data_IF_168060649152
#
_entry.id   IF_168060649152
#
_cell.length_a   1.000
_cell.length_b   1.000
_cell.length_c   1.000
_cell.angle_alpha   90.00
_cell.angle_beta   90.00
_cell.angle_gamma   90.00
#
_symmetry.space_group_name_H-M   'P 1'
#
loop_
_entity.id
_entity.type
_entity.pdbx_description
1 polymer ?
#
# COMPACT_ATOMS: atom_id res chain seq x y z
N UNK A 1 -20.99 35.61 34.39
CA UNK A 1 -21.74 34.54 33.87
C UNK A 1 -21.66 33.04 34.65
N UNK A 2 -22.86 32.35 35.14
CA UNK A 2 -22.68 31.96 36.39
C UNK A 2 -22.29 30.45 35.90
N UNK A 3 -21.51 29.86 36.95
CA UNK A 3 -21.00 28.46 36.25
C UNK A 3 -22.04 27.18 36.01
N UNK A 4 -22.99 27.76 36.83
CA UNK A 4 -23.97 26.37 36.56
C UNK A 4 -24.62 26.76 35.22
N UNK A 5 -24.80 27.83 34.75
CA UNK A 5 -25.11 28.16 33.14
C UNK A 5 -24.63 27.65 32.16
N UNK A 6 -22.99 28.01 32.65
CA UNK A 6 -22.27 27.34 31.27
C UNK A 6 -21.95 26.42 31.06
N UNK A 7 -22.35 25.05 32.26
CA UNK A 7 -22.45 23.50 32.60
C UNK A 7 -23.71 23.38 31.56
N UNK A 8 -25.05 23.77 31.88
CA UNK A 8 -26.32 23.47 30.95
C UNK A 8 -25.93 23.89 29.91
N UNK A 9 -25.38 24.79 29.24
CA UNK A 9 -25.18 25.12 27.66
C UNK A 9 -24.20 24.25 27.51
N UNK A 10 -23.33 23.48 27.91
CA UNK A 10 -22.19 22.77 27.24
C UNK A 10 -22.65 21.73 27.11
N UNK A 11 -23.49 20.54 28.44
CA UNK A 11 -24.65 19.51 28.29
C UNK A 11 -25.36 19.70 27.10
N UNK A 12 -25.98 20.57 26.94
CA UNK A 12 -27.23 20.88 25.74
C UNK A 12 -26.83 20.57 24.35
N UNK A 13 -25.04 21.42 24.08
CA UNK A 13 -24.50 21.51 23.01
C UNK A 13 -23.86 20.39 22.60
N UNK A 14 -23.29 19.11 23.68
CA UNK A 14 -23.07 17.79 23.56
C UNK A 14 -24.34 16.68 23.17
N UNK A 15 -25.37 17.07 23.07
CA UNK A 15 -26.69 15.98 23.21
C UNK A 15 -26.96 16.33 22.21
N UNK A 16 -27.10 17.85 21.35
CA UNK A 16 -27.85 18.23 19.91
C UNK A 16 -26.21 17.55 18.99
N UNK A 17 -25.44 17.30 19.40
CA UNK A 17 -24.59 16.68 18.16
C UNK A 17 -24.71 15.03 18.26
N UNK A 18 -25.19 14.57 19.21
CA UNK A 18 -25.30 13.34 19.34
C UNK A 18 -27.17 12.93 18.81
N UNK A 19 -27.80 13.27 18.17
CA UNK A 19 -28.87 13.14 17.77
C UNK A 19 -29.11 13.60 16.49
N UNK A 20 -28.25 14.33 15.92
CA UNK A 20 -28.47 15.00 13.95
C UNK A 20 -27.57 13.79 13.38
N UNK A 21 -26.73 12.71 14.09
CA UNK A 21 -26.89 11.10 12.83
C UNK A 21 -27.79 10.69 12.56
N UNK A 22 -28.03 10.96 11.14
CA UNK A 22 -29.35 10.34 10.65
C UNK A 22 -29.27 9.02 9.94
N UNK A 23 -29.99 8.05 11.10
CA UNK A 23 -29.55 6.80 10.69
C UNK A 23 -30.48 6.49 9.38
N UNK A 24 -30.34 6.32 8.26
CA UNK A 24 -31.23 5.66 7.36
C UNK A 24 -31.41 3.74 7.87
N UNK A 25 -32.73 4.02 7.31
CA UNK A 25 -32.95 2.17 7.68
C UNK A 25 -32.23 1.43 6.55
N UNK A 26 -31.62 0.15 7.02
CA UNK A 26 -31.50 -0.42 5.41
C UNK A 26 -32.62 -1.41 5.86
N UNK A 27 -32.47 -1.52 4.35
CA UNK A 27 -33.82 -1.99 3.75
C UNK A 27 -33.26 -3.41 3.67
N UNK A 28 -34.13 -4.58 3.99
CA UNK A 28 -33.81 -6.19 4.25
C UNK A 28 -33.92 -6.51 2.49
N UNK A 29 -33.43 -6.54 1.70
CA UNK A 29 -33.09 -7.56 0.90
C UNK A 29 -32.77 -8.74 1.27
N UNK A 30 -34.01 -10.11 1.50
CA UNK A 30 -34.05 -11.10 1.18
C UNK A 30 -33.77 -11.99 -0.15
N UNK A 31 -33.00 -11.98 -0.37
CA UNK A 31 -32.08 -13.71 -1.31
C UNK A 31 -31.61 -14.31 -0.45
N UNK A 32 -31.61 -15.51 0.35
CA UNK A 32 -31.11 -16.41 0.33
C UNK A 32 -30.69 -17.18 -1.15
N UNK A 33 -29.51 -18.03 -1.03
CA UNK A 33 -29.17 -19.02 -1.86
C UNK A 33 -29.06 -20.19 -0.80
N UNK A 34 -29.71 -21.17 -1.32
CA UNK A 34 -29.93 -22.61 -0.45
C UNK A 34 -28.58 -23.10 -1.08
N UNK A 35 -27.83 -23.82 -0.35
CA UNK A 35 -26.33 -24.61 -0.36
C UNK A 35 -26.16 -25.31 -1.49
N UNK A 36 -25.08 -25.04 -1.81
CA UNK A 36 -24.15 -26.58 -2.40
C UNK A 36 -23.01 -26.58 -1.91
N UNK A 37 -22.41 -27.20 -0.85
CA UNK A 37 -21.11 -27.03 -0.51
C UNK A 37 -20.18 -27.41 -1.47
N UNK A 38 -19.38 -25.98 -1.82
CA UNK A 38 -17.59 -26.20 -2.66
C UNK A 38 -17.17 -25.71 -2.02
N UNK A 39 -16.46 -26.04 -0.94
CA UNK A 39 -15.49 -25.06 -0.22
C UNK A 39 -13.96 -24.44 -0.89
N UNK A 40 -14.16 -23.74 -2.26
CA UNK A 40 -12.80 -23.43 -2.72
C UNK A 40 -13.39 -22.05 -2.56
N UNK A 41 -13.13 -21.56 -1.45
CA UNK A 41 -12.87 -19.63 -0.87
C UNK A 41 -11.97 -19.00 -2.09
N UNK A 42 -12.25 -18.76 -3.21
CA UNK A 42 -11.83 -17.84 -4.21
C UNK A 42 -12.17 -16.54 -3.72
N UNK A 43 -11.40 -15.87 -3.35
CA UNK A 43 -10.97 -14.47 -2.57
C UNK A 43 -11.66 -13.98 -4.08
N UNK A 44 -13.28 -13.47 -4.24
CA UNK A 44 -13.99 -13.09 -5.17
C UNK A 44 -13.96 -11.62 -4.76
N UNK A 45 -12.57 -11.16 -5.83
CA UNK A 45 -12.50 -9.52 -5.40
C UNK A 45 -13.55 -9.22 -6.69
N UNK A 46 -14.69 -8.63 -5.66
CA UNK A 46 -16.01 -8.08 -6.25
C UNK A 46 -15.70 -6.89 -7.38
N UNK A 47 -16.62 -6.78 -8.48
CA UNK A 47 -16.32 -5.61 -9.34
C UNK A 47 -15.89 -4.47 -9.38
N UNK A 48 -14.71 -4.25 -10.09
CA UNK A 48 -13.85 -3.05 -10.03
C UNK A 48 -14.83 -2.15 -10.60
N UNK A 49 -14.35 -0.86 -9.18
CA UNK A 49 -14.91 0.24 -9.55
C UNK A 49 -13.25 0.84 -10.25
N UNK A 50 -13.57 0.99 -11.97
CA UNK A 50 -12.90 2.17 -12.73
C UNK A 50 -13.10 3.53 -13.16
N UNK A 51 -14.22 3.95 -12.03
CA UNK A 51 -14.62 5.49 -12.32
C UNK A 51 -13.02 6.64 -11.78
N UNK A 52 -11.80 6.16 -11.20
CA UNK A 52 -10.97 6.86 -10.96
C UNK A 52 -9.95 6.28 -11.94
N UNK A 53 -9.23 6.73 -12.36
CA UNK A 53 -7.41 6.65 -12.98
C UNK A 53 -6.80 5.77 -11.95
N UNK A 54 -5.68 5.24 -12.64
CA UNK A 54 -4.63 4.23 -11.59
C UNK A 54 -3.79 5.39 -10.91
N UNK A 55 -3.65 6.58 -11.21
CA UNK A 55 -2.98 8.16 -10.60
C UNK A 55 -3.68 8.00 -9.81
N UNK A 56 -4.53 7.63 -9.32
CA UNK A 56 -5.35 8.14 -8.36
C UNK A 56 -5.68 7.15 -6.54
N UNK A 57 -5.39 6.21 -7.18
CA UNK A 57 -5.20 5.10 -6.18
C UNK A 57 -3.93 5.01 -5.97
N UNK A 58 -2.75 5.23 -6.80
CA UNK A 58 -1.96 5.34 -6.00
C UNK A 58 -1.45 7.03 -5.06
N UNK A 59 -1.76 8.01 -5.35
CA UNK A 59 -2.29 9.04 -4.60
C UNK A 59 -2.55 8.79 -2.82
N UNK A 60 -3.69 7.88 -2.92
CA UNK A 60 -4.25 8.28 -1.63
C UNK A 60 -3.66 7.21 -0.82
N UNK A 61 -3.11 7.75 0.54
CA UNK A 61 -2.66 7.03 1.48
C UNK A 61 -1.35 6.27 1.55
N UNK A 62 -0.76 6.75 0.31
CA UNK A 62 0.74 6.54 0.44
C UNK A 62 1.90 7.30 0.97
N UNK A 63 2.54 6.91 2.11
CA UNK A 63 3.43 7.81 2.17
C UNK A 63 5.05 7.08 2.98
N UNK A 64 5.32 7.27 4.16
CA UNK A 64 6.30 6.89 3.97
C UNK A 64 6.61 6.24 5.74
N UNK A 65 5.02 6.13 5.86
CA UNK A 65 4.63 5.67 7.29
C UNK A 65 2.75 4.76 7.20
N UNK A 66 2.91 4.85 5.84
CA UNK A 66 1.22 4.32 5.70
C UNK A 66 1.89 3.08 4.68
N UNK A 67 1.03 2.10 5.11
CA UNK A 67 1.07 0.44 4.58
C UNK A 67 -0.40 0.33 3.67
N UNK A 68 -1.22 1.50 3.74
CA UNK A 68 -2.73 1.04 2.66
C UNK A 68 -2.65 1.60 1.56
N UNK A 69 -3.07 0.47 0.31
CA UNK A 69 -3.29 0.93 -0.82
C UNK A 69 -4.70 0.84 -1.18
N UNK A 70 -5.01 1.76 -1.51
CA UNK A 70 -6.82 1.77 -1.86
C UNK A 70 -6.38 1.23 -3.73
N UNK A 71 -7.24 0.46 -4.62
CA UNK A 71 -7.26 0.20 -5.93
C UNK A 71 -8.86 0.30 -6.00
N UNK A 72 -9.11 -0.07 -7.53
CA UNK A 72 -10.40 -0.57 -8.23
C UNK A 72 -11.31 -1.53 -7.47
N UNK A 73 -9.99 -2.76 -7.31
CA UNK A 73 -11.03 -3.45 -6.50
C UNK A 73 -11.01 -3.89 -4.63
N UNK A 74 -10.96 -2.93 -4.16
CA UNK A 74 -10.65 -2.94 -2.54
C UNK A 74 -9.83 -2.58 -2.51
N UNK A 75 -9.49 -2.44 -1.09
CA UNK A 75 -8.09 -2.33 -0.29
C UNK A 75 -7.59 -3.12 0.14
N UNK A 76 -6.13 -2.56 0.37
CA UNK A 76 -4.92 -3.93 0.65
C UNK A 76 -4.26 -3.19 1.81
N UNK A 77 -3.67 -3.88 2.57
CA UNK A 77 -2.46 -3.42 3.42
C UNK A 77 -1.65 -4.34 4.03
N UNK A 78 -0.37 -4.10 4.48
CA UNK A 78 0.51 -4.45 4.82
C UNK A 78 1.02 -4.94 6.26
N UNK A 79 1.01 -6.25 6.95
CA UNK A 79 1.41 -6.15 8.00
C UNK A 79 2.46 -7.28 8.29
N UNK A 80 3.79 -6.66 8.90
CA UNK A 80 4.90 -7.91 8.94
C UNK A 80 4.91 -7.92 7.37
N UNK A 81 5.93 -8.81 7.16
CA UNK A 81 5.70 -9.85 5.38
C UNK A 81 4.89 -9.76 4.99
N UNK A 82 3.57 -9.37 5.33
CA UNK A 82 2.00 -10.40 4.57
C UNK A 82 1.29 -9.12 4.16
N UNK A 83 0.91 -8.91 2.86
CA UNK A 83 -0.51 -8.43 2.76
C UNK A 83 -1.59 -9.13 2.80
N UNK A 84 -2.35 -8.25 2.90
CA UNK A 84 -3.72 -8.36 3.25
C UNK A 84 -4.64 -7.66 2.56
N UNK A 85 -6.37 -8.16 2.56
CA UNK A 85 -7.10 -7.59 1.59
C UNK A 85 -8.74 -7.32 2.36
N UNK A 86 -9.22 -6.31 1.94
CA UNK A 86 -10.87 -6.10 2.60
C UNK A 86 -11.33 -5.38 1.25
N UNK A 87 -12.66 -5.66 0.44
CA UNK A 87 -13.59 -5.29 -0.30
C UNK A 87 -13.64 -3.88 0.59
N UNK A 88 -14.50 -2.87 -0.30
CA UNK A 88 -14.93 -1.83 -0.09
C UNK A 88 -16.17 -2.30 0.31
N UNK A 89 -16.58 -1.40 1.61
CA UNK A 89 -17.54 -1.53 2.64
C UNK A 89 -17.43 -2.72 3.91
N UNK A 90 -16.20 -3.91 3.83
CA UNK A 90 -15.59 -3.80 4.54
C UNK A 90 -15.44 -3.93 6.02
N UNK A 91 -15.34 -4.07 7.14
CA UNK A 91 -14.31 -3.73 8.00
C UNK A 91 -13.08 -4.93 8.54
N UNK A 92 -13.83 -5.93 7.64
CA UNK A 92 -12.50 -7.15 8.18
C UNK A 92 -11.45 -7.38 7.24
N UNK A 93 -10.27 -7.27 7.48
CA UNK A 93 -9.36 -7.81 6.35
C UNK A 93 -8.73 -9.22 6.82
N UNK A 94 -8.57 -9.48 4.87
CA UNK A 94 -7.77 -11.35 5.60
C UNK A 94 -6.68 -11.11 4.46
N UNK A 95 -5.81 -12.37 5.29
CA UNK A 95 -4.54 -12.23 4.32
C UNK A 95 -4.73 -12.91 2.93
N UNK A 96 -4.31 -11.81 2.31
CA UNK A 96 -4.51 -12.19 0.10
C UNK A 96 -3.26 -13.64 -0.09
N UNK A 97 -4.21 -14.56 -0.11
CA UNK A 97 -3.55 -15.74 -0.48
C UNK A 97 -5.04 -16.85 -0.63
N UNK A 98 -4.69 -17.81 -1.71
CA UNK A 98 -5.60 -18.31 -2.35
C UNK A 98 -5.45 -20.02 -2.12
N UNK A 99 -4.54 -19.96 -1.56
CA UNK A 99 -3.66 -21.32 -1.18
C UNK A 99 -4.53 -22.00 -0.01
N UNK A 100 -5.60 -22.72 0.05
CA UNK A 100 -6.27 -23.35 1.09
C UNK A 100 -5.84 -23.59 2.51
N UNK A 101 -4.97 -24.85 2.57
CA UNK A 101 -3.95 -25.42 3.35
C UNK A 101 -2.39 -24.26 3.51
N UNK A 102 -2.45 -22.76 3.11
CA UNK A 102 -1.56 -22.29 3.56
C UNK A 102 -1.45 -21.64 5.24
N UNK A 103 -0.09 -22.85 5.96
CA UNK A 103 -0.04 -22.18 7.07
C UNK A 103 0.42 -20.36 7.26
N UNK A 104 0.69 -19.42 6.16
CA UNK A 104 0.98 -18.40 6.18
C UNK A 104 2.48 -17.92 7.03
N UNK A 105 3.57 -18.99 7.26
CA UNK A 105 4.66 -18.53 7.50
C UNK A 105 5.82 -18.41 7.21
N UNK A 106 5.82 -18.86 5.81
CA UNK A 106 6.88 -18.79 4.82
C UNK A 106 6.61 -17.78 3.23
N UNK A 107 7.46 -17.81 3.30
CA UNK A 107 7.81 -16.75 1.63
C UNK A 107 7.52 -17.74 0.09
N UNK A 108 6.79 -18.82 0.21
CA UNK A 108 5.61 -19.91 -0.63
C UNK A 108 4.18 -19.60 -0.25
N UNK A 109 3.81 -18.33 0.61
CA UNK A 109 2.36 -17.84 0.38
C UNK A 109 2.20 -16.10 -0.90
N UNK A 110 1.15 -16.74 -1.27
CA UNK A 110 0.68 -15.89 -2.48
C UNK A 110 0.77 -14.43 -1.53
N UNK A 111 0.66 -13.94 -0.06
CA UNK A 111 0.77 -13.17 0.88
C UNK A 111 1.85 -12.32 0.70
N UNK A 112 2.95 -13.30 0.64
CA UNK A 112 4.22 -12.84 1.16
C UNK A 112 5.07 -11.57 0.00
N UNK A 113 5.15 -10.67 0.43
CA UNK A 113 5.56 -9.15 -0.13
C UNK A 113 6.85 -8.70 0.50
N UNK A 114 7.32 -9.33 1.44
CA UNK A 114 8.40 -8.76 2.35
C UNK A 114 8.53 -7.20 2.71
N UNK A 115 7.58 -6.93 3.14
CA UNK A 115 7.76 -5.11 4.04
C UNK A 115 6.62 -4.67 3.66
N UNK A 116 6.67 -3.30 3.69
CA UNK A 116 5.55 -2.55 4.14
C UNK A 116 5.22 -0.97 2.98
N UNK A 117 5.59 -1.34 1.73
CA UNK A 117 5.37 -0.82 0.80
C UNK A 117 4.74 -1.33 -0.81
N UNK A 118 3.77 -0.97 -1.26
CA UNK A 118 3.31 -1.49 -2.27
C UNK A 118 2.15 -0.18 -3.23
N UNK A 119 2.29 -0.75 -4.44
CA UNK A 119 1.90 0.26 -5.00
C UNK A 119 0.54 -0.38 -6.25
N UNK A 120 -0.42 0.52 -6.92
CA UNK A 120 -0.71 -0.09 -8.06
C UNK A 120 -0.76 0.34 -8.89
N UNK A 121 -1.02 -0.33 -10.10
CA UNK A 121 -0.78 -0.12 -11.44
C UNK A 121 -1.34 -0.76 -12.47
N UNK A 122 -1.84 -0.52 -13.97
CA UNK A 122 -2.25 -1.29 -14.55
C UNK A 122 -2.57 -2.86 -14.11
N UNK A 123 -3.79 -2.98 -13.27
CA UNK A 123 -4.08 -4.65 -12.65
C UNK A 123 -3.13 -4.98 -12.09
N UNK A 124 -1.85 -4.32 -11.41
CA UNK A 124 -1.00 -5.34 -10.60
C UNK A 124 -0.81 -4.47 -9.44
N UNK A 125 -0.33 -5.23 -8.45
CA UNK A 125 0.13 -4.96 -6.94
C UNK A 125 1.82 -4.91 -7.56
N UNK A 126 2.64 -3.69 -7.04
CA UNK A 126 3.92 -3.69 -7.18
C UNK A 126 4.37 -3.74 -5.71
N UNK A 127 5.53 -4.11 -5.32
CA UNK A 127 6.20 -3.98 -4.17
C UNK A 127 7.94 -4.44 -4.04
N UNK A 128 8.29 -3.99 -3.10
CA UNK A 128 10.16 -3.79 -3.79
C UNK A 128 10.67 -5.36 -2.95
N UNK A 129 11.68 -6.06 -3.14
CA UNK A 129 11.47 -7.53 -2.23
C UNK A 129 13.02 -6.88 -2.18
N UNK A 130 13.78 -7.69 -1.11
CA UNK A 130 15.46 -7.94 -0.96
C UNK A 130 15.43 -9.16 -1.67
N UNK A 131 16.75 -9.34 -1.94
CA UNK A 131 17.40 -11.20 -2.57
C UNK A 131 17.14 -11.96 -1.28
N UNK A 132 17.78 -13.30 -1.55
CA UNK A 132 17.78 -14.11 -1.00
C UNK A 132 18.64 -13.94 -0.38
N UNK A 133 19.25 -15.73 1.03
CA UNK A 133 20.66 -15.69 1.50
C UNK A 133 21.73 -15.57 0.92
N UNK A 134 21.50 -15.66 -0.51
CA UNK A 134 22.64 -16.39 -1.63
C UNK A 134 22.91 -14.55 -2.36
N UNK A 135 22.06 -14.03 -2.32
CA UNK A 135 21.77 -12.39 -3.05
C UNK A 135 21.39 -11.13 -1.96
N UNK A 136 21.91 -10.91 -0.70
CA UNK A 136 21.20 -10.29 0.05
C UNK A 136 20.80 -8.94 -0.21
N UNK A 137 22.07 -8.44 -1.19
CA UNK A 137 22.22 -7.62 -1.51
C UNK A 137 21.40 -6.65 -3.01
N UNK A 138 20.44 -7.92 -3.14
CA UNK A 138 19.70 -7.50 -4.79
C UNK A 138 18.48 -7.31 -4.19
N UNK A 139 18.03 -5.59 -4.66
CA UNK A 139 17.07 -4.90 -5.12
C UNK A 139 15.69 -5.09 -5.86
N UNK A 140 15.42 -6.16 -6.12
CA UNK A 140 14.32 -6.44 -7.38
C UNK A 140 12.74 -5.72 -6.62
N UNK A 141 12.58 -4.97 -7.62
CA UNK A 141 10.96 -4.75 -8.08
C UNK A 141 10.08 -5.77 -8.44
N UNK A 142 9.05 -6.16 -8.22
CA UNK A 142 8.36 -7.02 -8.13
C UNK A 142 6.73 -7.63 -8.79
N UNK A 143 6.11 -7.51 -9.19
CA UNK A 143 4.74 -7.63 -8.96
C UNK A 143 4.28 -8.92 -8.98
N UNK A 144 2.96 -8.54 -8.73
CA UNK A 144 1.92 -9.94 -8.62
C UNK A 144 0.57 -9.46 -8.91
N UNK A 145 -0.44 -10.21 -9.53
CA UNK A 145 -1.85 -10.48 -9.82
C UNK A 145 -2.41 -10.22 -8.13
N UNK A 146 -3.80 -9.28 -8.77
CA UNK A 146 -4.36 -8.45 -7.40
C UNK A 146 -5.14 -9.73 -6.41
N UNK A 147 -5.05 -11.10 -6.78
CA UNK A 147 -5.50 -11.94 -5.91
C UNK A 147 -4.12 -12.22 -4.94
N UNK A 148 -3.09 -12.13 -4.97
CA UNK A 148 -1.77 -12.14 -4.41
C UNK A 148 -0.95 -13.32 -5.38
N UNK A 149 -1.10 -14.24 -6.20
CA UNK A 149 -0.96 -15.17 -7.29
C UNK A 149 0.30 -14.36 -7.92
N UNK A 150 1.08 -15.16 -8.89
CA UNK A 150 1.99 -14.93 -9.78
C UNK A 150 3.12 -13.92 -9.26
N UNK A 151 3.85 -13.70 -8.03
CA UNK A 151 4.52 -13.21 -8.28
C UNK A 151 6.26 -13.03 -9.34
N UNK A 152 6.35 -11.89 -9.91
CA UNK A 152 7.58 -11.43 -11.15
C UNK A 152 8.49 -10.86 -10.50
N UNK A 153 9.56 -10.95 -10.92
CA UNK A 153 10.44 -10.13 -10.75
C UNK A 153 10.14 -9.13 -11.75
N UNK A 154 9.93 -8.02 -11.84
CA UNK A 154 10.02 -7.30 -13.39
C UNK A 154 11.52 -6.32 -13.79
N UNK A 155 12.02 -6.30 -12.67
CA UNK A 155 14.01 -5.38 -13.17
C UNK A 155 14.12 -5.77 -11.51
N UNK A 156 15.56 -5.72 -11.81
CA UNK A 156 16.52 -5.54 -10.47
C UNK A 156 16.80 -4.14 -10.46
N UNK A 157 16.33 -3.43 -9.24
CA UNK A 157 16.71 -2.34 -8.85
C UNK A 157 18.24 -1.75 -8.91
N UNK A 158 18.87 -2.54 -7.97
CA UNK A 158 20.62 -2.76 -7.85
C UNK A 158 21.02 -4.12 -7.21
N UNK A 159 22.23 -4.21 -7.72
CA UNK A 159 22.86 -5.29 -7.34
C UNK A 159 23.96 -4.81 -6.09
N UNK A 160 23.84 -3.62 -5.92
CA UNK A 160 24.79 -2.67 -4.92
C UNK A 160 24.70 -2.91 -3.35
N UNK A 161 25.49 -3.40 -2.60
CA UNK A 161 24.85 -3.20 -1.44
C UNK A 161 24.62 -1.94 -0.84
N UNK A 162 25.68 -1.06 -0.98
CA UNK A 162 25.75 0.37 -0.83
C UNK A 162 24.35 0.92 -0.84
N UNK A 163 24.15 0.90 -2.61
CA UNK A 163 22.87 1.36 -3.20
C UNK A 163 21.33 0.61 -1.92
N UNK A 164 21.22 -0.63 -1.95
CA UNK A 164 20.68 -1.65 -1.39
C UNK A 164 20.33 -0.74 0.17
N UNK A 165 21.22 -0.77 0.84
CA UNK A 165 20.90 0.04 1.96
C UNK A 165 20.61 1.56 2.01
N UNK A 166 20.84 2.22 1.20
CA UNK A 166 20.99 3.88 0.60
C UNK A 166 19.91 4.29 0.45
N UNK A 167 18.89 3.25 -0.40
CA UNK A 167 17.51 3.59 -0.64
C UNK A 167 16.49 3.76 0.18
N UNK A 168 15.79 5.27 0.31
CA UNK A 168 14.95 5.37 1.71
C UNK A 168 13.72 6.19 1.10
N UNK A 169 12.54 6.03 1.80
CA UNK A 169 11.33 7.25 1.40
C UNK A 169 11.05 6.48 0.01
N UNK A 170 10.74 5.01 -0.10
CA UNK A 170 10.19 4.46 -1.27
C UNK A 170 8.55 4.63 -1.05
N UNK A 171 7.93 5.31 -2.39
CA UNK A 171 6.74 4.98 -3.04
C UNK A 171 6.38 4.75 -4.01
N UNK A 172 5.33 4.43 -4.61
CA UNK A 172 4.81 3.81 -5.99
C UNK A 172 3.82 5.05 -6.37
N UNK A 173 3.99 5.95 -7.20
CA UNK A 173 3.06 6.71 -8.19
C UNK A 173 3.36 6.92 -9.54
N UNK A 174 1.68 6.79 -9.84
CA UNK A 174 1.29 6.96 -11.65
C UNK A 174 2.41 6.20 -12.80
N UNK A 175 2.34 4.77 -12.28
CA UNK A 175 3.29 4.10 -12.78
C UNK A 175 4.77 4.31 -12.75
N UNK A 176 5.52 4.52 -11.66
CA UNK A 176 6.67 4.71 -11.19
C UNK A 176 6.88 4.58 -9.97
N UNK A 177 7.95 3.45 -9.17
CA UNK A 177 8.67 3.67 -8.20
C UNK A 177 9.24 5.04 -7.93
N UNK A 178 9.14 5.37 -7.04
CA UNK A 178 10.46 6.90 -6.30
C UNK A 178 10.95 6.65 -5.43
N UNK A 179 12.26 6.78 -5.37
CA UNK A 179 13.30 6.49 -3.78
C UNK A 179 13.76 7.99 -3.80
N UNK A 180 14.60 8.15 -3.20
CA UNK A 180 16.04 8.63 -2.82
C UNK A 180 16.92 8.05 -1.88
N UNK A 181 18.35 7.80 -2.61
CA UNK A 181 19.47 7.77 -1.86
C UNK A 181 19.73 8.64 -0.99
N UNK A 182 20.41 8.06 0.75
CA UNK A 182 20.74 8.53 1.94
C UNK A 182 21.77 8.21 2.47
N UNK A 183 22.41 6.90 1.76
CA UNK A 183 24.14 6.37 2.40
C UNK A 183 23.84 6.01 3.88
N UNK A 184 22.45 5.59 4.17
CA UNK A 184 22.23 4.51 5.25
C UNK A 184 21.46 5.80 6.43
N UNK A 185 21.47 7.24 6.23
CA UNK A 185 20.55 8.40 7.12
C UNK A 185 19.74 8.50 6.75
N UNK A 186 19.25 10.05 7.14
CA UNK A 186 18.03 10.61 6.72
C UNK A 186 18.25 11.71 4.69
N UNK A 187 17.12 12.04 4.55
CA UNK A 187 17.60 13.08 3.63
C UNK A 187 17.89 14.87 4.33
N UNK A 188 19.01 15.29 3.49
CA UNK A 188 19.46 16.65 4.04
C UNK A 188 20.72 16.06 5.48
N UNK A 189 20.94 15.26 5.77
CA UNK A 189 22.06 14.70 6.71
C UNK A 189 23.12 15.24 5.88
N UNK A 190 24.65 16.15 6.60
CA UNK A 190 25.45 16.37 6.39
C UNK A 190 26.43 15.45 5.51
N UNK A 191 26.62 14.16 5.90
CA UNK A 191 27.60 12.87 4.88
C UNK A 191 26.81 12.25 4.48
N UNK A 192 25.55 13.06 3.90
CA UNK A 192 24.53 12.59 2.20
C UNK A 192 25.24 13.18 1.22
N UNK A 193 25.86 12.49 0.26
CA UNK A 193 25.87 13.49 -0.77
C UNK A 193 25.54 13.64 -1.90
N UNK A 194 24.48 12.24 -1.87
CA UNK A 194 23.58 12.32 -2.72
C UNK A 194 21.83 12.52 -2.38
N UNK A 195 21.49 13.33 -2.99
CA UNK A 195 19.89 13.53 -2.27
C UNK A 195 18.86 13.99 -2.92
N UNK A 196 19.50 13.18 -4.58
CA UNK A 196 19.06 12.78 -5.39
C UNK A 196 17.49 12.20 -5.46
N UNK A 197 16.06 12.60 -5.47
CA UNK A 197 14.93 12.46 -6.02
C UNK A 197 14.86 11.13 -7.09
N UNK A 198 14.92 9.86 -7.15
CA UNK A 198 14.80 9.32 -8.27
C UNK A 198 13.51 8.35 -8.66
N UNK A 199 13.09 8.10 -10.13
CA UNK A 199 12.24 7.30 -9.88
C UNK A 199 12.54 5.84 -11.27
N UNK A 200 11.96 5.15 -11.10
CA UNK A 200 11.96 3.47 -11.97
C UNK A 200 10.50 3.36 -12.64
N UNK A 201 9.87 3.81 -14.08
CA UNK A 201 8.96 3.21 -14.90
C UNK A 201 8.56 1.58 -14.21
N UNK A 202 7.34 1.11 -13.92
CA UNK A 202 7.59 -0.29 -13.31
C UNK A 202 6.60 -0.99 -14.75
N UNK A 203 6.43 -0.63 -15.85
CA UNK A 203 6.02 -1.40 -17.12
C UNK A 203 6.72 -1.42 -17.95
N UNK A 204 8.13 -0.84 -18.27
CA UNK A 204 9.33 -1.09 -19.09
C UNK A 204 10.54 -2.04 -18.76
N UNK A 205 11.88 -2.11 -19.23
CA UNK A 205 12.55 -2.09 -18.72
C UNK A 205 14.06 -0.83 -18.57
N UNK A 206 13.64 0.20 -18.40
CA UNK A 206 14.26 1.54 -18.39
C UNK A 206 15.03 1.32 -16.85
N UNK A 207 15.98 1.29 -16.80
CA UNK A 207 16.67 1.79 -15.61
C UNK A 207 15.90 3.08 -14.76
N UNK A 208 16.83 3.34 -13.46
CA UNK A 208 16.02 4.32 -12.80
C UNK A 208 16.51 5.86 -13.30
N UNK A 209 15.84 6.96 -13.41
CA UNK A 209 16.21 8.26 -13.97
C UNK A 209 15.92 9.14 -12.71
N UNK A 210 17.00 10.46 -13.04
CA UNK A 210 16.64 11.36 -11.91
C UNK A 210 15.75 12.27 -12.22
N UNK A 211 14.74 12.50 -11.14
CA UNK A 211 13.92 13.23 -11.33
C UNK A 211 13.64 15.12 -11.01
N UNK A 212 14.83 15.26 -10.10
CA UNK A 212 15.12 16.20 -9.21
C UNK A 212 16.82 15.91 -8.71
N UNK A 213 17.80 16.85 -9.13
CA UNK A 213 19.01 17.07 -8.64
C UNK A 213 19.34 17.74 -7.56
N UNK A 214 19.77 17.69 -6.38
CA UNK A 214 20.21 19.14 -5.11
C UNK A 214 20.61 20.07 -6.07
N UNK A 215 19.50 20.97 -5.84
CA UNK A 215 20.13 22.90 -5.70
C UNK A 215 18.90 23.35 -6.04
N UNK A 216 18.35 23.50 -4.69
CA UNK A 216 17.12 24.49 -4.17
C UNK A 216 17.85 25.21 -2.45
N UNK A 217 18.58 24.77 -2.07
CA UNK A 217 19.02 25.44 -0.66
C UNK A 217 20.31 26.04 -0.35
N UNK A 218 21.17 25.64 -1.97
CA UNK A 218 22.73 26.43 -2.20
C UNK A 218 22.79 27.81 -3.08
N UNK A 219 21.39 28.35 -2.78
CA UNK A 219 20.96 29.54 -3.43
C UNK A 219 20.54 30.26 -2.42
N UNK A 220 20.07 30.54 -0.96
CA UNK A 220 19.48 30.97 -0.18
C UNK A 220 20.13 31.30 1.31
#
# INVERSE_FOLDING_TARGET
MNRKLCILLTITLFLSVILSSCFKPIESYSSSPSASADNSLELAILDPDYSMPDEYYTSMKQGAFYNFLNTPYGMYYTIGDFIYYSQYGNTQYTKLCTKTDCDHSTNECDAYVQGHKIGYYDDHIYFVKLGDKNYPFKLYLMRMNMNGKNHEIVKTITTDAEMSYSITLRFFHSGYFYFIVTNGDYPGASNNTDNSFYRIKLDDQSEYEIVYINDLISQI
#
